data_IF_686751255795
#
_entry.id   IF_686751255795
#
_cell.length_a   1.000
_cell.length_b   1.000
_cell.length_c   1.000
_cell.angle_alpha   90.00
_cell.angle_beta   90.00
_cell.angle_gamma   90.00
#
_symmetry.space_group_name_H-M   'P 1'
#
loop_
_entity.id
_entity.type
_entity.pdbx_description
1 polymer ?
#
# COMPACT_ATOMS: atom_id res chain seq x y z
N UNK A 1 -16.31 35.76 44.66
CA UNK A 1 -15.60 37.00 43.81
C UNK A 1 -14.94 36.20 42.71
N UNK A 2 -15.10 35.82 41.52
CA UNK A 2 -13.80 34.80 40.86
C UNK A 2 -12.95 36.59 39.99
N UNK A 3 -12.24 36.17 39.67
CA UNK A 3 -11.29 36.95 38.40
C UNK A 3 -10.92 35.83 37.92
N UNK A 4 -11.22 35.13 37.13
CA UNK A 4 -10.29 34.22 36.06
C UNK A 4 -9.61 35.07 34.79
N UNK A 5 -8.57 35.29 35.36
CA UNK A 5 -7.65 36.37 34.03
C UNK A 5 -7.41 35.26 32.85
N UNK A 6 -8.37 35.84 31.73
CA UNK A 6 -7.89 36.00 30.48
C UNK A 6 -6.35 36.16 30.36
N UNK A 7 -5.23 34.89 30.34
CA UNK A 7 -4.24 35.19 29.64
C UNK A 7 -4.15 34.72 27.96
N UNK A 8 -4.48 35.56 27.15
CA UNK A 8 -4.51 35.15 25.89
C UNK A 8 -2.78 35.33 25.70
N UNK A 9 -2.41 34.56 25.24
CA UNK A 9 -1.09 34.02 24.44
C UNK A 9 -0.43 35.69 23.65
N UNK A 10 -0.04 36.21 23.97
CA UNK A 10 0.67 37.12 23.12
C UNK A 10 1.42 36.94 21.73
N UNK A 11 0.58 36.78 20.58
CA UNK A 11 0.89 36.53 19.23
C UNK A 11 1.91 36.90 18.64
N UNK A 12 2.11 38.59 18.86
CA UNK A 12 3.14 39.01 18.35
C UNK A 12 4.64 38.49 18.70
N UNK A 13 5.11 37.86 19.75
CA UNK A 13 6.10 37.31 19.88
C UNK A 13 6.29 36.25 18.78
N UNK A 14 5.73 35.80 18.30
CA UNK A 14 6.19 34.30 17.57
C UNK A 14 6.08 34.77 16.08
N UNK A 15 7.66 34.80 15.70
CA UNK A 15 7.73 34.75 14.75
C UNK A 15 7.22 33.53 13.27
N UNK A 16 6.26 33.98 11.98
CA UNK A 16 6.20 33.18 11.63
C UNK A 16 7.15 32.38 10.71
N UNK A 17 7.20 31.01 10.95
CA UNK A 17 7.64 30.17 10.07
C UNK A 17 8.08 30.73 8.47
N UNK A 18 6.84 31.16 8.05
CA UNK A 18 6.41 31.41 6.54
C UNK A 18 8.10 32.76 6.55
N UNK A 19 8.28 33.41 7.42
CA UNK A 19 9.53 34.24 7.31
C UNK A 19 10.88 33.77 7.05
N UNK A 20 11.07 32.86 7.98
CA UNK A 20 12.27 32.25 8.06
C UNK A 20 13.01 31.34 6.85
N UNK A 21 11.73 31.23 5.80
CA UNK A 21 11.68 30.30 4.53
C UNK A 21 12.34 31.53 3.79
N UNK A 22 11.97 33.07 3.75
CA UNK A 22 12.49 34.27 3.14
C UNK A 22 13.46 34.77 2.96
N UNK A 23 13.99 34.63 4.37
CA UNK A 23 15.47 35.12 4.59
C UNK A 23 16.26 34.34 4.28
N UNK A 24 16.02 32.93 3.35
CA UNK A 24 17.27 31.89 3.51
C UNK A 24 17.53 31.82 1.53
N UNK A 25 16.57 32.64 0.85
CA UNK A 25 16.80 32.64 -0.20
C UNK A 25 17.70 34.18 -1.00
N UNK A 26 18.26 34.47 -0.10
CA UNK A 26 19.06 35.75 -0.63
C UNK A 26 20.47 35.95 -0.28
N UNK A 27 21.14 35.44 -0.05
CA UNK A 27 22.43 35.01 0.52
C UNK A 27 22.68 34.57 -1.13
N UNK A 28 23.49 35.05 -2.04
CA UNK A 28 24.31 34.76 -2.94
C UNK A 28 25.75 33.67 -2.04
N UNK A 29 26.62 33.25 -3.07
CA UNK A 29 27.79 32.16 -2.19
C UNK A 29 28.81 33.08 -2.78
N UNK A 30 28.95 33.69 -1.40
CA UNK A 30 30.38 34.12 -1.28
C UNK A 30 31.45 33.32 -0.13
N UNK A 31 32.40 32.93 -0.62
CA UNK A 31 33.36 31.80 0.60
C UNK A 31 34.19 33.31 1.11
N UNK A 32 34.38 32.81 2.41
CA UNK A 32 35.40 33.54 2.95
C UNK A 32 34.82 35.27 4.28
N UNK A 33 34.41 34.91 5.20
CA UNK A 33 34.66 36.24 5.93
C UNK A 33 34.41 35.72 7.64
N UNK A 34 35.52 36.28 8.38
CA UNK A 34 36.26 35.94 9.72
C UNK A 34 35.21 35.73 10.60
N UNK A 35 35.99 35.26 12.06
CA UNK A 35 34.80 34.89 13.15
C UNK A 35 34.77 36.51 13.78
N UNK A 36 33.05 36.45 13.45
CA UNK A 36 32.59 37.41 14.66
C UNK A 36 32.53 37.69 15.72
N UNK A 37 33.08 38.36 16.58
CA UNK A 37 32.82 39.24 17.65
C UNK A 37 32.51 38.35 19.13
N UNK A 38 33.39 37.84 20.14
CA UNK A 38 32.81 36.85 21.00
C UNK A 38 32.12 37.72 22.02
N UNK A 39 30.91 37.47 21.52
CA UNK A 39 29.69 37.88 23.02
C UNK A 39 30.20 37.50 24.04
N UNK A 40 30.01 37.58 24.95
CA UNK A 40 30.45 36.95 26.23
C UNK A 40 29.00 36.23 26.72
N UNK A 41 28.54 35.37 25.99
CA UNK A 41 26.72 34.78 25.67
C UNK A 41 27.13 33.73 24.99
N UNK A 42 27.08 32.89 25.85
CA UNK A 42 27.50 31.23 25.36
C UNK A 42 25.99 30.92 24.06
N UNK A 43 26.97 31.01 23.23
CA UNK A 43 25.45 30.31 21.84
C UNK A 43 26.36 28.96 21.54
N UNK A 44 24.94 27.84 21.85
CA UNK A 44 25.06 26.91 21.20
C UNK A 44 25.71 26.45 20.19
N UNK A 45 26.36 25.29 19.53
CA UNK A 45 26.77 24.90 18.21
C UNK A 45 25.74 25.12 17.37
N UNK A 46 25.24 25.66 16.01
CA UNK A 46 24.78 25.37 15.10
C UNK A 46 24.65 24.12 14.14
N UNK A 47 24.14 22.86 14.71
CA UNK A 47 24.02 21.51 13.97
C UNK A 47 23.03 21.55 12.32
N UNK A 48 23.59 21.51 11.34
CA UNK A 48 23.24 21.11 10.19
C UNK A 48 22.26 20.11 10.40
N UNK A 49 20.82 20.16 10.18
CA UNK A 49 20.05 18.93 9.86
C UNK A 49 20.64 17.81 9.10
N UNK A 50 20.69 16.32 10.20
CA UNK A 50 20.93 15.32 8.98
C UNK A 50 19.58 14.55 8.47
N UNK A 51 19.39 14.69 7.12
CA UNK A 51 18.26 14.23 6.95
C UNK A 51 18.78 12.61 6.86
N UNK A 52 18.32 11.76 6.88
CA UNK A 52 18.00 10.26 7.33
C UNK A 52 17.88 9.63 5.41
N UNK A 53 18.33 8.93 5.05
CA UNK A 53 18.68 8.66 3.53
C UNK A 53 17.00 7.76 3.62
N UNK A 54 16.00 8.47 3.41
CA UNK A 54 14.54 7.66 2.53
C UNK A 54 14.98 7.04 1.45
N UNK A 55 15.40 5.75 1.89
CA UNK A 55 14.76 4.88 0.62
C UNK A 55 13.25 5.20 -0.17
N UNK A 56 13.78 5.38 -1.20
CA UNK A 56 12.88 5.41 -2.24
C UNK A 56 11.34 4.50 -2.03
N UNK A 57 10.14 5.37 -1.32
CA UNK A 57 9.24 4.11 -1.03
C UNK A 57 8.60 4.09 -2.07
N UNK A 58 8.24 2.87 -2.47
CA UNK A 58 7.63 2.08 -3.81
C UNK A 58 6.10 1.91 -3.47
N UNK A 59 5.31 3.30 -3.94
CA UNK A 59 3.69 2.95 -3.23
C UNK A 59 3.08 1.99 -3.82
N UNK A 60 3.30 1.38 -4.55
CA UNK A 60 2.25 -0.17 -5.42
C UNK A 60 3.18 -0.95 -4.51
N UNK A 61 4.51 -1.18 -4.04
CA UNK A 61 4.89 -2.26 -2.63
C UNK A 61 4.24 -1.87 -1.39
N UNK A 62 4.38 -0.89 -1.11
CA UNK A 62 3.07 -0.31 0.32
C UNK A 62 1.77 -0.67 0.11
N UNK A 63 0.86 -0.23 -1.33
CA UNK A 63 -0.40 -0.88 -1.34
C UNK A 63 -0.44 -2.40 -1.22
N UNK A 64 0.33 -3.21 -1.81
CA UNK A 64 0.17 -4.51 -1.71
C UNK A 64 0.29 -5.06 -0.80
N UNK A 65 1.74 -4.64 0.72
CA UNK A 65 1.60 -4.69 1.97
C UNK A 65 0.26 -4.62 2.64
N UNK A 66 -0.05 -3.16 2.16
CA UNK A 66 -0.99 -3.29 2.90
C UNK A 66 -2.56 -4.17 2.53
N UNK A 67 -2.41 -4.63 0.96
CA UNK A 67 -3.60 -5.74 0.93
C UNK A 67 -3.51 -7.28 1.16
N UNK A 68 -2.09 -7.26 1.58
CA UNK A 68 -1.55 -8.92 1.96
C UNK A 68 -2.03 -8.81 3.86
N UNK A 69 -1.76 -7.47 4.01
CA UNK A 69 -1.81 -7.22 6.16
C UNK A 69 -3.77 -7.67 5.89
N UNK A 70 -4.27 -7.16 5.48
CA UNK A 70 -6.18 -7.19 5.44
C UNK A 70 -6.05 -8.45 4.77
N UNK A 71 -5.17 -9.68 4.24
CA UNK A 71 -5.68 -10.97 3.72
C UNK A 71 -5.45 -11.94 5.05
N UNK A 72 -4.29 -11.45 5.77
CA UNK A 72 -3.77 -12.22 7.02
C UNK A 72 -4.53 -12.10 8.03
N UNK A 73 -5.22 -10.92 8.17
CA UNK A 73 -5.90 -10.76 9.35
C UNK A 73 -7.12 -10.77 9.34
N UNK A 74 -7.75 -11.30 8.26
CA UNK A 74 -9.09 -11.57 7.66
C UNK A 74 -9.14 -12.95 7.42
N UNK A 75 -7.82 -13.60 7.74
CA UNK A 75 -7.95 -15.18 7.59
C UNK A 75 -8.67 -15.61 8.77
N UNK A 76 -9.75 -16.71 8.73
CA UNK A 76 -10.56 -17.15 10.02
C UNK A 76 -9.70 -18.31 10.33
N UNK A 77 -8.58 -18.54 9.81
CA UNK A 77 -7.55 -19.99 10.68
C UNK A 77 -7.24 -19.40 11.72
N UNK A 78 -6.43 -18.22 11.65
CA UNK A 78 -5.81 -17.00 12.21
C UNK A 78 -6.29 -16.37 13.10
N UNK A 79 -7.66 -16.27 13.19
CA UNK A 79 -8.29 -15.57 14.28
C UNK A 79 -8.81 -16.33 15.19
N UNK A 80 -8.70 -16.14 16.18
CA UNK A 80 -9.66 -17.38 17.73
C UNK A 80 -11.07 -16.54 17.42
N UNK A 81 -11.82 -17.67 16.47
CA UNK A 81 -12.72 -18.64 16.58
C UNK A 81 -13.82 -18.15 17.76
N UNK A 82 -14.56 -17.55 17.85
CA UNK A 82 -15.77 -17.77 19.05
C UNK A 82 -16.18 -19.07 19.16
N UNK A 83 -16.39 -19.98 20.40
CA UNK A 83 -16.95 -20.87 20.47
C UNK A 83 -18.08 -21.37 20.21
N UNK A 84 -19.10 -20.51 19.03
CA UNK A 84 -20.29 -20.99 18.89
C UNK A 84 -20.02 -21.75 17.53
N UNK A 85 -21.15 -22.58 17.01
CA UNK A 85 -21.40 -23.36 16.13
C UNK A 85 -21.44 -23.21 14.95
N UNK A 86 -20.46 -23.17 13.59
CA UNK A 86 -20.36 -22.82 12.68
C UNK A 86 -21.12 -23.41 11.70
N UNK A 87 -21.98 -22.58 11.01
CA UNK A 87 -22.47 -23.56 9.97
C UNK A 87 -21.54 -24.16 8.69
N UNK A 88 -21.91 -25.51 8.74
CA UNK A 88 -20.71 -26.28 7.64
C UNK A 88 -21.66 -26.71 6.58
N UNK A 89 -21.73 -26.16 5.00
CA UNK A 89 -21.69 -26.69 3.57
C UNK A 89 -21.02 -27.93 3.20
N UNK A 90 -21.94 -28.58 3.11
CA UNK A 90 -21.36 -30.11 2.26
C UNK A 90 -20.93 -29.86 1.26
N UNK A 91 -19.57 -30.17 0.77
CA UNK A 91 -18.97 -29.89 -0.48
C UNK A 91 -18.64 -28.71 -0.79
N UNK A 92 -18.22 -27.35 0.00
CA UNK A 92 -17.66 -26.44 -0.11
C UNK A 92 -15.80 -26.13 0.52
N UNK A 93 -15.26 -25.54 0.33
CA UNK A 93 -13.60 -25.21 0.57
C UNK A 93 -13.93 -24.24 1.58
N UNK A 94 -12.84 -24.09 2.44
CA UNK A 94 -12.70 -22.87 3.17
C UNK A 94 -12.58 -21.59 2.07
N UNK A 95 -11.87 -22.16 1.44
CA UNK A 95 -11.67 -21.38 0.18
C UNK A 95 -12.92 -20.10 -0.45
N UNK A 96 -13.78 -20.71 -0.31
CA UNK A 96 -14.84 -20.49 -0.88
C UNK A 96 -15.69 -19.40 0.02
N UNK A 97 -15.28 -19.13 1.15
CA UNK A 97 -15.84 -18.18 2.43
C UNK A 97 -16.20 -16.89 1.81
N UNK A 98 -15.31 -16.10 1.01
CA UNK A 98 -15.46 -14.58 0.24
C UNK A 98 -16.45 -15.02 -0.16
N UNK A 99 -16.51 -15.87 -1.86
CA UNK A 99 -17.32 -15.95 -2.06
C UNK A 99 -18.99 -15.86 -1.84
N UNK A 100 -18.59 -17.31 -1.06
CA UNK A 100 -20.18 -17.18 -0.05
C UNK A 100 -20.53 -16.02 0.31
N UNK A 101 -19.98 -14.94 1.38
CA UNK A 101 -20.40 -14.06 2.18
C UNK A 101 -20.93 -12.72 0.67
N UNK A 102 -20.30 -12.62 -0.01
CA UNK A 102 -20.90 -12.36 -1.11
C UNK A 102 -22.31 -12.76 -1.63
N UNK A 103 -22.24 -13.91 -1.95
CA UNK A 103 -23.83 -14.44 -2.80
C UNK A 103 -24.68 -13.93 -1.50
N UNK A 104 -24.21 -14.20 -0.05
CA UNK A 104 -25.41 -13.84 1.01
C UNK A 104 -25.59 -12.73 0.83
N UNK A 105 -24.93 -11.55 0.61
CA UNK A 105 -25.18 -10.15 0.75
C UNK A 105 -25.85 -10.06 -0.52
N UNK A 106 -25.78 -10.91 -1.30
CA UNK A 106 -26.44 -10.78 -2.49
C UNK A 106 -28.14 -10.98 -2.14
N UNK A 107 -28.28 -12.05 -1.85
CA UNK A 107 -29.25 -12.66 -1.35
C UNK A 107 -30.03 -11.81 -0.39
N UNK A 108 -29.15 -11.34 0.50
CA UNK A 108 -30.00 -10.05 1.45
C UNK A 108 -30.26 -9.08 0.60
N UNK A 109 -29.75 -8.34 -0.26
CA UNK A 109 -30.18 -7.12 -0.99
C UNK A 109 -31.42 -7.60 -1.66
N UNK A 110 -31.52 -9.41 -2.33
CA UNK A 110 -32.48 -9.11 -3.11
C UNK A 110 -33.72 -9.52 -2.58
N UNK A 111 -34.04 -9.66 -1.13
CA UNK A 111 -34.76 -10.54 -0.38
C UNK A 111 -35.54 -8.96 0.51
N UNK A 112 -34.79 -7.96 0.66
CA UNK A 112 -34.50 -6.88 0.92
C UNK A 112 -35.41 -6.07 0.30
N UNK A 113 -35.27 -5.88 -1.68
CA UNK A 113 -35.44 -4.90 -2.30
C UNK A 113 -36.52 -5.57 -2.97
N UNK A 114 -36.75 -6.75 -3.20
CA UNK A 114 -37.46 -7.89 -3.82
C UNK A 114 -37.43 -7.74 -5.28
N UNK A 115 -35.76 -7.87 -5.46
CA UNK A 115 -35.74 -7.63 -7.02
C UNK A 115 -34.52 -8.05 -7.04
N UNK A 116 -34.50 -9.01 -8.53
CA UNK A 116 -33.55 -9.88 -8.99
C UNK A 116 -31.98 -9.24 -9.52
N UNK A 117 -30.68 -9.54 -8.69
CA UNK A 117 -29.67 -8.75 -9.46
C UNK A 117 -28.93 -9.87 -10.57
N UNK A 118 -28.74 -9.09 -11.80
CA UNK A 118 -27.77 -9.43 -12.93
C UNK A 118 -26.81 -9.64 -12.38
N UNK A 119 -26.24 -10.73 -13.05
CA UNK A 119 -24.68 -11.69 -13.45
C UNK A 119 -24.21 -10.49 -14.19
N UNK A 120 -22.96 -9.87 -13.48
CA UNK A 120 -21.88 -9.14 -14.23
C UNK A 120 -20.98 -10.26 -14.97
N UNK A 121 -20.43 -9.72 -15.76
CA UNK A 121 -19.21 -10.05 -16.64
C UNK A 121 -18.05 -10.84 -15.85
N UNK A 122 -17.68 -9.98 -15.06
CA UNK A 122 -16.81 -10.46 -13.90
C UNK A 122 -17.19 -10.99 -12.69
N UNK A 123 -18.51 -11.34 -12.51
CA UNK A 123 -18.58 -12.31 -12.03
C UNK A 123 -18.97 -14.25 -12.39
N UNK A 124 -19.44 -13.76 -13.56
CA UNK A 124 -19.60 -15.13 -14.43
C UNK A 124 -18.23 -15.42 -14.68
N UNK A 125 -17.19 -14.72 -15.27
CA UNK A 125 -15.41 -15.45 -14.95
C UNK A 125 -15.34 -15.84 -13.49
N UNK A 126 -15.41 -14.92 -12.49
CA UNK A 126 -15.07 -15.33 -11.22
C UNK A 126 -15.53 -16.67 -10.90
N UNK A 127 -17.14 -16.86 -10.97
CA UNK A 127 -17.94 -17.84 -10.71
C UNK A 127 -17.34 -19.34 -11.76
N UNK A 128 -16.69 -18.87 -12.99
CA UNK A 128 -15.86 -20.20 -13.86
C UNK A 128 -14.99 -20.46 -13.00
N UNK A 129 -13.64 -19.79 -12.46
CA UNK A 129 -12.82 -19.94 -11.73
C UNK A 129 -13.15 -21.24 -10.64
N UNK A 130 -13.86 -20.88 -9.94
CA UNK A 130 -14.26 -21.37 -8.55
C UNK A 130 -14.73 -22.72 -8.85
N UNK A 131 -15.57 -22.76 -9.92
CA UNK A 131 -16.26 -24.46 -10.75
C UNK A 131 -15.02 -25.33 -11.11
N UNK A 132 -14.23 -24.19 -11.89
CA UNK A 132 -12.93 -24.80 -12.28
C UNK A 132 -11.68 -25.91 -10.99
N UNK A 133 -12.08 -24.81 -10.11
CA UNK A 133 -10.75 -25.72 -8.70
C UNK A 133 -10.01 -25.12 -8.92
N UNK A 134 -9.63 -24.21 -9.51
CA UNK A 134 -8.12 -23.17 -9.51
C UNK A 134 -8.54 -22.31 -7.89
N UNK A 135 -8.23 -23.10 -6.99
CA UNK A 135 -8.33 -22.93 -5.78
C UNK A 135 -7.01 -21.90 -5.57
N UNK A 136 -7.13 -21.18 -5.00
CA UNK A 136 -6.44 -19.32 -4.58
C UNK A 136 -5.59 -19.44 -3.45
N UNK A 137 -5.91 -20.84 -2.70
CA UNK A 137 -6.11 -20.81 -1.15
C UNK A 137 -4.63 -20.74 -0.67
N UNK A 138 -4.00 -22.07 -0.73
CA UNK A 138 -3.05 -21.73 0.33
C UNK A 138 -1.83 -21.23 -0.37
N UNK A 139 -1.54 -21.18 -1.49
CA UNK A 139 -0.49 -20.19 -1.95
C UNK A 139 -0.55 -18.51 -2.01
N UNK A 140 -1.60 -18.53 -1.73
CA UNK A 140 -1.78 -16.86 -1.85
C UNK A 140 -1.97 -16.64 -0.38
N UNK A 141 -2.14 -17.28 0.90
CA UNK A 141 -1.85 -17.07 2.24
C UNK A 141 -0.16 -17.07 2.27
N UNK A 142 0.48 -17.72 1.97
CA UNK A 142 1.88 -17.91 2.26
C UNK A 142 2.56 -17.03 1.34
N UNK A 143 1.95 -16.44 0.15
CA UNK A 143 2.64 -15.49 -0.67
C UNK A 143 2.15 -13.99 -0.15
N UNK A 144 1.39 -13.74 0.48
CA UNK A 144 0.67 -12.83 1.24
C UNK A 144 1.33 -12.27 2.60
N UNK A 145 1.89 -13.42 3.30
CA UNK A 145 2.49 -13.57 4.11
C UNK A 145 4.64 -13.00 4.25
N UNK A 146 4.91 -14.11 3.04
CA UNK A 146 6.19 -13.69 2.27
C UNK A 146 6.11 -11.96 1.71
N UNK A 147 5.25 -11.57 1.36
CA UNK A 147 5.40 -10.06 1.12
C UNK A 147 5.55 -9.21 2.33
N UNK A 148 4.92 -9.25 3.29
CA UNK A 148 4.65 -8.61 4.42
C UNK A 148 6.24 -8.94 5.35
N UNK A 149 6.99 -10.09 5.03
CA UNK A 149 8.19 -10.61 5.64
C UNK A 149 9.30 -9.80 4.80
N UNK A 150 9.40 -10.07 3.74
CA UNK A 150 10.20 -9.42 2.31
C UNK A 150 10.62 -8.22 3.05
N UNK A 151 10.43 -7.47 4.09
CA UNK A 151 10.83 -5.90 4.35
C UNK A 151 11.69 -5.87 6.01
N UNK A 152 12.43 -7.41 5.88
CA UNK A 152 13.13 -7.41 7.46
C UNK A 152 14.40 -7.10 7.02
N UNK A 153 15.34 -7.23 6.19
CA UNK A 153 16.80 -7.19 6.16
C UNK A 153 17.28 -7.50 4.50
N UNK A 154 16.51 -7.91 3.17
CA UNK A 154 17.20 -8.33 2.75
C UNK A 154 16.88 -7.55 0.84
N UNK A 155 17.84 -7.03 0.60
CA UNK A 155 17.38 -6.13 -0.89
C UNK A 155 17.24 -7.03 -1.91
N UNK A 156 16.40 -7.99 -1.60
CA UNK A 156 15.67 -8.73 -3.09
C UNK A 156 15.05 -7.96 -4.10
N UNK A 157 15.58 -7.89 -5.53
CA UNK A 157 15.00 -7.51 -6.74
C UNK A 157 13.45 -8.03 -6.75
N UNK A 158 12.49 -7.58 -6.10
CA UNK A 158 11.20 -8.06 -6.29
C UNK A 158 10.63 -7.72 -8.01
N UNK A 159 10.93 -8.41 -8.53
CA UNK A 159 10.09 -8.00 -9.95
C UNK A 159 8.67 -8.29 -9.91
N UNK A 160 8.13 -6.99 -9.99
CA UNK A 160 6.70 -6.71 -9.77
C UNK A 160 6.20 -7.68 -11.66
N UNK A 161 4.86 -8.21 -11.33
CA UNK A 161 4.66 -8.60 -12.52
C UNK A 161 4.25 -7.48 -13.67
N UNK A 162 4.66 -7.43 -14.55
CA UNK A 162 4.52 -6.60 -15.76
C UNK A 162 3.03 -5.87 -15.76
N UNK A 163 3.15 -4.61 -15.99
CA UNK A 163 1.86 -4.13 -15.80
C UNK A 163 0.84 -4.08 -17.39
N UNK A 164 -0.30 -3.80 -17.75
CA UNK A 164 -1.00 -4.26 -18.67
C UNK A 164 0.02 -3.76 -19.92
N UNK A 165 0.39 -2.38 -20.11
CA UNK A 165 1.04 -1.66 -20.88
C UNK A 165 2.32 -2.90 -20.86
N UNK A 166 3.13 -2.98 -19.98
CA UNK A 166 4.40 -3.85 -20.40
C UNK A 166 4.41 -5.39 -21.39
N UNK A 167 3.61 -5.67 -20.38
CA UNK A 167 2.45 -7.06 -21.04
C UNK A 167 2.71 -7.36 -22.78
N UNK A 168 1.99 -6.07 -22.96
CA UNK A 168 1.60 -5.91 -24.48
C UNK A 168 2.44 -5.88 -25.02
N UNK A 169 3.28 -4.91 -25.00
CA UNK A 169 4.97 -4.77 -25.17
C UNK A 169 5.74 -6.31 -25.33
N UNK A 170 5.66 -6.74 -24.66
CA UNK A 170 6.29 -8.34 -24.38
C UNK A 170 5.74 -9.12 -25.13
N UNK A 171 4.60 -9.54 -24.99
CA UNK A 171 3.52 -10.26 -26.03
C UNK A 171 4.08 -9.53 -27.91
N UNK A 172 4.52 -8.29 -28.30
CA UNK A 172 4.35 -7.93 -29.41
C UNK A 172 6.09 -8.26 -29.75
N UNK A 173 6.93 -8.15 -28.81
CA UNK A 173 8.29 -8.78 -28.73
C UNK A 173 8.34 -10.27 -28.94
N UNK A 174 7.53 -10.72 -28.60
CA UNK A 174 7.62 -12.79 -28.27
C UNK A 174 7.01 -12.71 -30.13
N UNK A 175 5.78 -12.28 -30.31
CA UNK A 175 5.70 -12.58 -31.86
C UNK A 175 6.79 -11.92 -32.98
N UNK A 176 7.62 -11.07 -32.93
CA UNK A 176 8.27 -10.55 -33.92
C UNK A 176 9.23 -11.64 -33.66
N UNK A 177 9.76 -11.89 -32.45
CA UNK A 177 11.22 -13.00 -32.40
C UNK A 177 10.40 -14.68 -33.36
N UNK A 178 9.38 -14.54 -33.07
CA UNK A 178 9.00 -15.86 -33.59
C UNK A 178 8.69 -15.64 -35.03
N UNK A 179 8.48 -15.02 -35.71
CA UNK A 179 8.65 -14.84 -37.02
C UNK A 179 9.76 -14.42 -37.74
N UNK A 180 11.04 -14.21 -37.37
CA UNK A 180 12.28 -14.18 -37.46
C UNK A 180 13.13 -15.45 -37.15
N UNK A 181 12.23 -16.20 -36.71
CA UNK A 181 13.02 -17.56 -37.05
C UNK A 181 12.59 -19.15 -37.64
N UNK A 182 11.31 -18.19 -38.18
CA UNK A 182 10.34 -19.16 -39.11
C UNK A 182 11.19 -18.52 -40.95
N UNK A 183 11.93 -17.78 -41.10
CA UNK A 183 12.31 -17.49 -42.25
C UNK A 183 13.47 -17.78 -42.38
N UNK A 184 14.51 -18.33 -41.54
CA UNK A 184 15.61 -19.35 -41.48
C UNK A 184 15.98 -20.60 -41.92
N UNK A 185 14.57 -21.30 -42.44
CA UNK A 185 14.65 -22.60 -43.14
C UNK A 185 14.62 -22.43 -44.37
N UNK A 186 15.95 -22.38 -45.04
CA UNK A 186 15.49 -22.75 -46.44
C UNK A 186 16.79 -24.21 -46.58
#
# INVERSE_FOLDING_TARGET
METDSQLKPNIDRFVSISSLYQANTNETNEPNQPPKAKTDVYQPARITPVYYEQKTRNPALERAKKRAARFVLEDPDLCESDDLPKEIYFGSSTADRIARRKMEEKQKFEEENFTRLQMTKQEKRMNRRLLSGESLDASSGLANIQLLLQNSDEDMDYKLPPNKKKKKQLKRLRHKKKDRHRGKRR
#
